data_IF_778173758382
#
_entry.id   IF_778173758382
#
_cell.length_a   1.000
_cell.length_b   1.000
_cell.length_c   1.000
_cell.angle_alpha   90.00
_cell.angle_beta   90.00
_cell.angle_gamma   90.00
#
_symmetry.space_group_name_H-M   'P 1'
#
loop_
_entity.id
_entity.type
_entity.pdbx_description
1 polymer ?
#
# COMPACT_ATOMS: atom_id res chain seq x y z
N UNK A 1 25.57 32.85 -12.69
CA UNK A 1 24.40 32.18 -13.45
C UNK A 1 25.14 30.71 -13.13
N UNK A 2 26.79 30.54 -13.96
CA UNK A 2 27.28 29.05 -13.67
C UNK A 2 26.96 28.47 -12.16
N UNK A 3 27.21 29.34 -11.16
CA UNK A 3 27.02 28.73 -10.05
C UNK A 3 25.57 28.37 -9.39
N UNK A 4 24.71 28.55 -10.28
CA UNK A 4 23.43 27.83 -10.20
C UNK A 4 22.98 26.61 -10.61
N UNK A 5 24.03 26.46 -11.44
CA UNK A 5 24.01 24.69 -12.59
C UNK A 5 24.13 23.56 -11.31
N UNK A 6 25.26 23.63 -10.31
CA UNK A 6 25.52 22.85 -9.61
C UNK A 6 24.46 22.48 -8.43
N UNK A 7 24.03 23.52 -8.28
CA UNK A 7 22.89 23.89 -7.25
C UNK A 7 21.49 23.07 -7.66
N UNK A 8 21.36 23.37 -8.94
CA UNK A 8 19.86 22.52 -9.68
C UNK A 8 20.13 21.11 -10.39
N UNK A 9 21.36 20.47 -10.17
CA UNK A 9 21.72 19.46 -10.03
C UNK A 9 21.24 18.82 -8.65
N UNK A 10 21.97 19.45 -7.64
CA UNK A 10 22.06 18.65 -6.37
C UNK A 10 20.75 18.31 -5.91
N UNK A 11 19.61 20.01 -6.05
CA UNK A 11 18.13 19.66 -6.26
C UNK A 11 17.63 18.71 -6.56
N UNK A 12 17.62 18.12 -8.04
CA UNK A 12 17.16 16.87 -8.57
C UNK A 12 17.46 16.03 -8.52
N UNK A 13 18.63 15.53 -7.70
CA UNK A 13 18.87 14.69 -7.06
C UNK A 13 18.36 14.26 -5.90
N UNK A 14 18.65 14.85 -5.45
CA UNK A 14 17.72 14.70 -3.73
C UNK A 14 16.56 14.24 -4.24
N UNK A 15 15.61 14.88 -4.63
CA UNK A 15 14.04 14.93 -4.79
C UNK A 15 13.86 13.60 -6.12
N UNK A 16 14.73 12.70 -6.79
CA UNK A 16 14.93 12.02 -7.06
C UNK A 16 14.98 10.40 -6.15
N UNK A 17 16.19 10.71 -5.30
CA UNK A 17 16.36 10.58 -4.34
C UNK A 17 15.41 9.66 -3.21
N UNK A 18 14.76 10.55 -2.89
CA UNK A 18 13.51 11.12 -1.92
C UNK A 18 12.42 10.29 -2.74
N UNK A 19 12.01 10.22 -4.17
CA UNK A 19 10.67 9.75 -4.44
C UNK A 19 11.25 8.23 -4.91
N UNK A 20 12.06 7.48 -5.16
CA UNK A 20 13.08 6.44 -5.38
C UNK A 20 12.81 5.72 -3.67
N UNK A 21 13.21 6.08 -2.88
CA UNK A 21 13.20 5.56 -1.19
C UNK A 21 11.29 5.48 -1.19
N UNK A 22 10.96 6.60 -1.27
CA UNK A 22 9.49 7.11 -0.98
C UNK A 22 8.54 6.00 -1.58
N UNK A 23 8.34 5.59 -2.56
CA UNK A 23 8.02 4.75 -3.43
C UNK A 23 8.15 3.23 -3.14
N UNK A 24 9.45 2.45 -2.78
CA UNK A 24 9.84 1.94 -1.80
C UNK A 24 9.12 1.54 -0.88
N UNK A 25 8.67 2.49 0.43
CA UNK A 25 8.42 2.50 1.49
C UNK A 25 6.74 2.56 1.74
N UNK A 26 6.31 2.16 0.61
CA UNK A 26 4.68 1.63 0.33
C UNK A 26 4.30 0.39 1.17
N UNK A 27 4.38 0.78 2.67
CA UNK A 27 3.95 -0.34 3.73
C UNK A 27 2.62 -0.82 3.53
N UNK A 28 1.67 -0.12 3.00
CA UNK A 28 0.15 -0.01 2.68
C UNK A 28 -0.61 -1.43 2.20
N UNK A 29 0.57 -1.82 1.20
CA UNK A 29 -0.34 -2.88 0.47
C UNK A 29 -0.28 -4.70 1.01
N UNK A 30 0.60 -4.52 2.92
CA UNK A 30 0.29 -5.33 3.33
C UNK A 30 -1.10 -5.54 4.56
N UNK A 31 -1.25 -3.99 4.78
CA UNK A 31 -2.44 -3.72 5.65
C UNK A 31 -4.33 -3.39 5.10
N UNK A 32 -3.92 -3.45 3.47
CA UNK A 32 -4.86 -2.12 2.59
C UNK A 32 -5.90 -3.81 1.96
N UNK A 33 -5.01 -5.37 2.00
CA UNK A 33 -5.34 -6.24 1.48
C UNK A 33 -6.75 -6.58 2.40
N UNK A 34 -8.06 -6.30 1.56
CA UNK A 34 -9.17 -6.96 1.71
C UNK A 34 -8.93 -8.54 1.65
N UNK A 35 -9.08 -9.50 2.75
CA UNK A 35 -8.08 -11.33 2.16
C UNK A 35 -9.01 -11.38 0.94
N UNK A 36 -8.22 -12.04 0.10
CA UNK A 36 -9.07 -12.68 -1.17
C UNK A 36 -9.80 -13.56 -0.97
N UNK A 37 -9.71 -14.42 0.14
CA UNK A 37 -10.81 -15.51 0.79
C UNK A 37 -11.55 -14.88 2.02
N UNK A 38 -12.83 -15.03 1.80
CA UNK A 38 -13.81 -14.73 3.00
C UNK A 38 -13.09 -15.61 4.37
N UNK A 39 -12.88 -14.94 5.82
CA UNK A 39 -12.66 -15.47 6.84
C UNK A 39 -13.99 -15.46 7.67
N UNK A 40 -14.41 -16.83 8.32
CA UNK A 40 -15.42 -16.61 9.10
C UNK A 40 -16.01 -15.51 10.14
N UNK A 41 -15.13 -14.57 9.99
CA UNK A 41 -15.03 -13.29 10.59
C UNK A 41 -15.90 -12.44 9.85
N UNK A 42 -15.11 -11.75 8.89
CA UNK A 42 -15.46 -11.36 7.42
C UNK A 42 -16.92 -11.80 6.80
N UNK A 43 -16.96 -13.10 6.64
CA UNK A 43 -18.13 -13.92 5.95
C UNK A 43 -19.52 -12.89 6.52
N UNK A 44 -19.53 -12.53 7.53
CA UNK A 44 -20.69 -12.10 8.47
C UNK A 44 -21.08 -10.65 7.94
N UNK A 45 -19.93 -10.04 7.31
CA UNK A 45 -19.98 -8.36 7.27
C UNK A 45 -20.86 -8.67 5.83
N UNK A 46 -20.60 -9.82 4.93
CA UNK A 46 -21.13 -10.37 3.32
C UNK A 46 -22.38 -10.83 3.88
N UNK A 47 -22.95 -11.34 4.96
CA UNK A 47 -24.23 -11.51 5.08
C UNK A 47 -24.38 -13.07 5.29
N UNK A 48 -23.19 -13.91 5.45
CA UNK A 48 -22.92 -14.80 5.30
C UNK A 48 -23.18 -15.67 6.54
N UNK A 49 -24.23 -16.04 6.79
CA UNK A 49 -24.53 -16.90 8.45
C UNK A 49 -23.65 -18.24 7.96
N UNK A 50 -22.22 -18.30 9.20
CA UNK A 50 -21.45 -19.80 9.12
C UNK A 50 -22.65 -20.77 9.52
N UNK A 51 -24.22 -20.75 9.86
CA UNK A 51 -25.12 -22.01 10.70
C UNK A 51 -25.76 -22.65 9.68
N UNK A 52 -25.74 -22.36 8.63
CA UNK A 52 -26.43 -22.47 7.59
C UNK A 52 -25.68 -24.07 6.57
N UNK A 53 -24.92 -23.58 6.91
CA UNK A 53 -23.51 -25.23 6.72
C UNK A 53 -23.76 -26.35 7.26
N UNK A 54 -24.41 -26.30 8.73
CA UNK A 54 -24.26 -27.26 9.80
C UNK A 54 -25.75 -28.01 9.36
N UNK A 55 -26.49 -27.89 8.55
CA UNK A 55 -27.92 -28.40 8.34
C UNK A 55 -28.15 -29.17 7.19
N UNK A 56 -26.57 -29.75 6.90
CA UNK A 56 -26.67 -31.20 5.89
C UNK A 56 -26.59 -32.25 6.01
#
# INVERSE_FOLDING_TARGET
MRELIPVFISIVVVIGLVLLLSSKFKLSNRYERKPRELNTWNAQDHGIDPTDDEKK
#
